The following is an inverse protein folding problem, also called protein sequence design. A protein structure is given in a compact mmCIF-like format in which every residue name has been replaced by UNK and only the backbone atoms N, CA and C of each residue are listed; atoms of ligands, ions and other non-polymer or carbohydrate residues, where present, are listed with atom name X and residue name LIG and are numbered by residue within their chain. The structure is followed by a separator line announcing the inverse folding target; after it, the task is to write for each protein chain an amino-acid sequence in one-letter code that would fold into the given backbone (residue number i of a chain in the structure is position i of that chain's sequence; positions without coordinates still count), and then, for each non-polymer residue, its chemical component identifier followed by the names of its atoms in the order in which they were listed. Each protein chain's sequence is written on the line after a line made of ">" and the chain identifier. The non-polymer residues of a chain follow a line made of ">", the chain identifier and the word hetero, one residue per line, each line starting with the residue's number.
data_IF_466812354712
#
_entry.id   IF_466812354712
#
_cell.length_a   1.000
_cell.length_b   1.000
_cell.length_c   1.000
_cell.angle_alpha   90.00
_cell.angle_beta   90.00
_cell.angle_gamma   90.00
#
_symmetry.space_group_name_H-M   'P 1'
#
loop_
_entity.id
_entity.type
_entity.pdbx_description
1 polymer ?
#
# COMPACT_ATOMS: atom_id res chain seq x y z
N UNK A 1 14.91 81.93 40.67
CA UNK A 1 14.52 81.49 39.77
C UNK A 1 14.26 79.96 40.04
N UNK A 2 12.89 79.48 39.88
CA UNK A 2 12.43 78.41 40.36
C UNK A 2 12.28 77.06 39.53
N UNK A 3 12.83 75.93 40.05
CA UNK A 3 12.54 74.77 39.42
C UNK A 3 11.35 74.06 39.59
N UNK A 4 10.68 73.77 38.37
CA UNK A 4 9.49 73.15 39.08
C UNK A 4 9.87 71.46 38.61
N UNK A 5 9.12 71.00 39.99
CA UNK A 5 9.44 69.07 40.27
C UNK A 5 8.48 68.74 38.37
N UNK A 6 9.06 67.58 38.04
CA UNK A 6 8.65 66.69 37.04
C UNK A 6 7.54 65.92 37.48
N UNK A 7 6.76 65.44 37.07
CA UNK A 7 5.41 64.90 37.53
C UNK A 7 6.01 62.93 37.81
N UNK A 8 5.93 62.23 38.90
CA UNK A 8 5.82 61.25 38.84
C UNK A 8 4.98 60.08 38.60
N UNK A 9 5.40 59.64 37.57
CA UNK A 9 4.19 58.33 36.64
C UNK A 9 4.59 57.16 37.55
N UNK A 10 3.54 57.07 38.09
CA UNK A 10 3.25 55.65 38.58
C UNK A 10 2.72 54.40 37.37
N UNK A 11 3.42 53.86 37.35
CA UNK A 11 3.00 52.85 36.19
C UNK A 11 1.88 51.40 37.74
N UNK A 12 0.91 51.18 37.13
CA UNK A 12 0.02 50.66 38.08
C UNK A 12 -0.22 49.11 36.77
N UNK A 13 0.65 48.21 37.29
CA UNK A 13 1.38 46.76 36.90
C UNK A 13 0.01 46.24 36.88
N UNK A 14 -1.32 45.80 35.95
CA UNK A 14 -2.38 44.84 36.01
C UNK A 14 -1.73 43.59 36.05
N UNK A 15 -1.96 42.57 36.97
CA UNK A 15 -1.71 41.07 36.50
C UNK A 15 -3.20 40.94 35.25
N UNK A 16 -2.12 40.37 34.64
CA UNK A 16 -2.53 39.64 33.66
C UNK A 16 -3.04 38.50 33.58
N UNK A 17 -4.69 37.80 33.39
CA UNK A 17 -4.82 36.73 34.06
C UNK A 17 -4.54 35.54 33.20
N UNK A 18 -3.39 35.07 33.83
CA UNK A 18 -2.88 33.92 33.45
C UNK A 18 -3.91 32.36 33.00
N UNK A 19 -4.76 32.28 33.09
CA UNK A 19 -5.95 30.96 33.24
C UNK A 19 -6.92 30.40 31.60
N UNK A 20 -6.06 31.46 30.46
CA UNK A 20 -6.74 30.94 29.40
C UNK A 20 -6.33 30.11 28.37
N UNK A 21 -4.90 29.86 28.70
CA UNK A 21 -3.90 29.05 27.91
C UNK A 21 -3.80 27.40 28.18
N UNK A 22 -4.65 27.05 28.84
CA UNK A 22 -5.35 25.44 29.28
C UNK A 22 -5.66 25.04 27.55
N UNK A 23 -6.78 24.92 26.85
CA UNK A 23 -7.42 24.21 26.27
C UNK A 23 -6.95 23.73 24.78
N UNK A 24 -5.90 24.38 24.60
CA UNK A 24 -4.86 24.44 23.18
C UNK A 24 -3.78 23.01 23.37
N UNK A 25 -3.51 22.66 24.64
CA UNK A 25 -2.85 21.45 24.72
C UNK A 25 -3.56 20.21 24.28
N UNK A 26 -4.13 19.61 24.73
CA UNK A 26 -4.85 18.58 24.21
C UNK A 26 -5.81 18.29 22.72
N UNK A 27 -5.46 19.27 22.13
CA UNK A 27 -6.05 19.39 20.42
C UNK A 27 -4.84 18.23 19.43
N UNK A 28 -3.45 18.53 19.95
CA UNK A 28 -2.36 18.12 19.10
C UNK A 28 -1.73 17.00 19.48
N UNK A 29 -2.29 15.70 20.56
CA UNK A 29 -1.88 14.46 20.81
C UNK A 29 -2.81 13.47 20.09
N UNK A 30 -3.70 13.85 19.07
CA UNK A 30 -4.44 12.99 17.98
C UNK A 30 -4.04 13.29 16.26
N UNK A 31 -2.87 13.93 15.99
CA UNK A 31 -2.91 13.81 15.15
C UNK A 31 -1.56 13.24 14.43
N UNK A 32 -0.76 12.18 15.13
CA UNK A 32 0.45 11.66 15.23
C UNK A 32 -0.37 10.13 15.33
N UNK A 33 -0.89 9.62 14.55
CA UNK A 33 -1.31 8.28 14.15
C UNK A 33 -0.39 8.10 13.36
N UNK A 34 0.88 7.48 13.63
CA UNK A 34 2.30 6.58 13.57
C UNK A 34 1.77 5.43 13.15
N UNK A 35 1.76 5.25 11.74
CA UNK A 35 1.27 3.71 11.23
C UNK A 35 2.06 2.92 12.17
N UNK A 36 1.92 1.38 12.63
CA UNK A 36 2.37 0.46 13.32
C UNK A 36 3.39 -0.21 12.14
N UNK A 37 5.12 -0.02 12.33
CA UNK A 37 5.70 -0.66 11.49
C UNK A 37 5.48 -1.93 10.57
N UNK A 38 5.09 -2.81 11.89
CA UNK A 38 4.19 -4.39 11.72
C UNK A 38 3.13 -4.19 10.59
N UNK A 39 2.44 -3.47 10.66
CA UNK A 39 1.13 -3.33 9.60
C UNK A 39 1.62 -2.92 7.85
N UNK A 40 3.14 -2.52 7.81
CA UNK A 40 3.73 -1.94 6.85
C UNK A 40 4.29 -3.02 5.96
N UNK A 41 4.73 -4.36 7.03
CA UNK A 41 6.12 -5.01 6.21
C UNK A 41 5.01 -6.16 5.68
N UNK A 42 3.84 -6.36 5.71
CA UNK A 42 3.05 -7.21 4.52
C UNK A 42 1.38 -7.41 4.86
N UNK A 43 0.99 -6.39 4.17
CA UNK A 43 -0.62 -6.14 3.89
C UNK A 43 -0.80 -7.06 3.20
N UNK A 44 -1.51 -7.93 3.80
CA UNK A 44 -2.48 -9.08 2.89
C UNK A 44 -2.78 -8.55 1.73
N UNK A 45 -3.25 -9.58 0.83
CA UNK A 45 -3.47 -9.58 -0.50
C UNK A 45 -3.87 -10.51 -1.36
N UNK A 46 -4.78 -11.31 -0.22
CA UNK A 46 -5.14 -12.84 -0.55
C UNK A 46 -6.68 -12.50 -1.46
N UNK A 47 -6.98 -11.25 -0.70
CA UNK A 47 -8.69 -10.46 -1.26
C UNK A 47 -8.48 -9.07 -2.42
N UNK A 48 -8.98 -8.86 -3.27
CA UNK A 48 -9.22 -7.54 -4.10
C UNK A 48 -9.05 -6.48 -3.22
N UNK A 49 -10.20 -6.38 -2.24
CA UNK A 49 -10.20 -5.62 -1.16
C UNK A 49 -9.07 -5.39 0.07
N UNK A 50 -8.31 -6.40 0.28
CA UNK A 50 -6.78 -6.45 1.34
C UNK A 50 -6.07 -5.47 -0.15
N UNK A 51 -6.17 -5.87 -1.02
CA UNK A 51 -5.23 -5.38 -2.35
C UNK A 51 -5.30 -3.76 -1.94
N UNK A 52 -6.58 -3.48 -2.49
CA UNK A 52 -7.00 -1.77 -1.97
C UNK A 52 -6.16 -1.13 -1.09
N UNK A 53 -6.71 -1.90 0.08
CA UNK A 53 -6.61 -1.24 1.43
C UNK A 53 -4.87 -1.46 1.73
N UNK A 54 -3.76 -1.92 1.40
CA UNK A 54 -2.82 -2.31 1.21
C UNK A 54 -2.03 -1.26 -0.13
N UNK A 55 -2.23 -0.86 -1.04
CA UNK A 55 -2.27 -0.06 -1.77
C UNK A 55 -2.03 1.74 -1.17
N UNK A 56 -3.21 1.90 -0.51
CA UNK A 56 -3.75 3.25 0.05
C UNK A 56 -3.18 3.31 1.33
N UNK A 57 -2.62 2.09 2.49
CA UNK A 57 -1.88 1.93 2.98
C UNK A 57 -0.30 2.46 2.56
N UNK A 58 -0.17 1.82 1.96
CA UNK A 58 1.20 2.59 1.33
C UNK A 58 1.37 3.64 0.60
N UNK A 59 0.41 4.15 -0.23
CA UNK A 59 0.27 5.39 -0.23
C UNK A 59 0.75 6.62 0.25
N UNK A 60 -0.22 5.99 1.77
CA UNK A 60 -0.51 6.93 2.78
C UNK A 60 1.05 7.34 3.39
N UNK A 61 1.84 6.25 3.57
CA UNK A 61 2.94 5.76 4.35
C UNK A 61 4.09 6.64 3.74
N UNK A 62 3.93 6.57 2.45
CA UNK A 62 4.78 7.73 1.09
C UNK A 62 5.63 6.15 0.32
N UNK A 63 5.15 4.91 1.12
CA UNK A 63 6.02 3.55 0.60
C UNK A 63 6.18 3.33 -0.99
N UNK A 64 6.56 3.97 -1.97
CA UNK A 64 6.44 3.64 -3.34
C UNK A 64 6.98 2.01 -3.62
N UNK A 65 7.37 1.49 -3.22
CA UNK A 65 8.28 0.32 -3.65
C UNK A 65 6.73 -0.26 -2.98
N UNK A 66 6.80 -0.51 -1.95
CA UNK A 66 5.22 -1.56 -1.77
C UNK A 66 4.22 -1.01 -2.39
N UNK A 67 4.09 0.45 -2.77
CA UNK A 67 2.70 0.79 -3.65
C UNK A 67 3.04 0.18 -4.86
N UNK A 68 4.34 -0.09 -5.49
CA UNK A 68 4.95 -0.19 -6.53
C UNK A 68 4.02 -1.82 -6.96
N UNK A 69 4.17 -2.73 -5.83
CA UNK A 69 4.77 -4.02 -5.92
C UNK A 69 3.03 -4.61 -5.51
N UNK A 70 2.12 -3.99 -5.44
CA UNK A 70 0.20 -3.69 -5.38
C UNK A 70 -0.01 -3.99 -7.04
N UNK A 71 1.16 -3.53 -7.78
CA UNK A 71 0.42 -3.43 -9.13
C UNK A 71 0.66 -5.51 -9.71
N UNK A 72 0.18 -5.11 -10.90
CA UNK A 72 -0.16 -6.63 -11.60
C UNK A 72 1.47 -6.90 -12.64
N UNK A 73 1.78 -7.76 -13.19
CA UNK A 73 2.45 -8.10 -14.50
C UNK A 73 2.76 -7.38 -15.35
N UNK A 74 1.54 -7.05 -15.99
CA UNK A 74 0.95 -6.16 -17.36
C UNK A 74 1.17 -5.17 -16.68
N UNK A 75 1.05 -4.27 -15.54
CA UNK A 75 1.50 -3.10 -14.95
C UNK A 75 2.96 -2.65 -15.27
N UNK A 76 3.58 -3.18 -14.86
CA UNK A 76 4.89 -3.40 -14.34
C UNK A 76 5.93 -3.80 -15.87
N UNK A 77 4.99 -4.52 -17.01
CA UNK A 77 5.57 -4.28 -18.10
C UNK A 77 5.32 -2.97 -19.15
N UNK A 78 4.76 -1.97 -18.76
CA UNK A 78 3.71 -0.57 -19.24
C UNK A 78 4.83 0.45 -18.26
N UNK A 79 4.88 0.13 -17.46
CA UNK A 79 5.76 1.03 -16.44
C UNK A 79 7.06 0.50 -15.24
N UNK A 80 7.55 1.00 -15.47
CA UNK A 80 8.94 0.44 -14.72
C UNK A 80 8.74 1.39 -13.19
N UNK A 81 9.62 0.96 -12.31
CA UNK A 81 9.31 1.53 -11.07
C UNK A 81 9.68 3.24 -11.24
N UNK A 82 10.61 3.38 -12.09
CA UNK A 82 11.32 4.88 -11.88
C UNK A 82 10.18 5.96 -12.82
N UNK A 83 9.67 5.02 -13.85
CA UNK A 83 8.36 5.83 -14.57
C UNK A 83 7.16 6.04 -13.63
N UNK A 84 7.21 4.95 -13.20
CA UNK A 84 6.16 5.11 -11.43
C UNK A 84 6.04 6.15 -10.32
N UNK A 85 7.17 6.09 -10.19
CA UNK A 85 7.45 7.16 -9.47
C UNK A 85 7.55 8.53 -9.72
N UNK A 86 8.00 9.16 -10.74
CA UNK A 86 7.85 10.42 -11.64
C UNK A 86 6.65 10.82 -12.14
N UNK A 87 5.76 9.39 -12.76
CA UNK A 87 4.27 10.06 -12.48
C UNK A 87 3.44 10.04 -11.02
N UNK A 88 3.89 9.45 -10.16
CA UNK A 88 3.01 9.70 -9.00
C UNK A 88 3.42 10.82 -8.75
N UNK A 89 4.24 11.44 -8.52
CA UNK A 89 4.97 13.22 -8.53
C UNK A 89 4.25 13.99 -9.11
N UNK A 90 4.61 13.49 -10.57
CA UNK A 90 3.72 14.66 -11.51
C UNK A 90 2.39 14.76 -11.17
N UNK A 91 1.44 13.66 -10.70
CA UNK A 91 0.05 13.68 -10.81
C UNK A 91 -0.44 14.11 -9.19
N UNK A 92 0.05 14.21 -8.67
CA UNK A 92 0.31 14.46 -7.29
C UNK A 92 0.79 15.97 -7.32
N UNK A 93 0.92 16.52 -8.04
CA UNK A 93 1.47 18.06 -8.33
C UNK A 93 -0.01 18.63 -9.26
N UNK A 94 -0.17 18.11 -10.62
CA UNK A 94 -1.22 18.67 -11.44
C UNK A 94 -2.76 18.02 -10.62
N UNK A 95 -3.00 17.02 -9.90
CA UNK A 95 -3.83 16.56 -9.72
C UNK A 95 -4.10 16.39 -7.53
N UNK A 96 -3.86 17.60 -6.75
CA UNK A 96 -4.20 17.94 -5.62
C UNK A 96 -4.52 17.09 -4.92
N UNK A 97 -5.92 16.24 -5.18
CA UNK A 97 -6.67 15.21 -5.03
C UNK A 97 -6.26 14.03 -4.97
N UNK A 98 -5.00 13.58 -5.73
CA UNK A 98 -4.47 12.49 -5.71
C UNK A 98 -3.80 11.95 -4.52
N UNK A 99 -3.46 13.19 -3.77
CA UNK A 99 -3.17 12.41 -2.48
C UNK A 99 -4.27 12.25 -1.33
N UNK A 100 -5.06 12.31 -1.94
CA UNK A 100 -6.42 11.54 -1.25
C UNK A 100 -6.50 10.45 -1.30
N UNK A 101 -6.38 9.58 -2.15
CA UNK A 101 -6.50 8.37 -3.02
C UNK A 101 -6.23 7.36 -1.57
N UNK A 102 -4.99 7.35 -1.03
CA UNK A 102 -4.85 6.74 0.44
C UNK A 102 -5.95 6.76 1.52
N UNK A 103 -7.16 7.76 1.37
CA UNK A 103 -8.90 7.39 2.50
C UNK A 103 -9.31 7.87 1.43
N UNK A 104 -9.84 6.86 0.44
CA UNK A 104 -10.54 7.09 -0.43
C UNK A 104 -11.63 5.63 0.07
N UNK A 105 -13.06 6.23 -0.52
CA UNK A 105 -13.99 5.36 0.25
C UNK A 105 -14.01 3.92 -0.86
N UNK A 106 -14.21 2.61 -0.34
CA UNK A 106 -14.70 1.41 -1.12
C UNK A 106 -16.65 1.77 -1.44
N UNK A 107 -16.84 2.17 -2.97
CA UNK A 107 -18.06 2.16 -3.06
C UNK A 107 -18.67 1.19 -3.54
N UNK A 108 -18.16 0.39 -4.33
CA UNK A 108 -19.12 -0.72 -5.10
C UNK A 108 -17.67 -1.93 -5.35
N UNK A 109 -17.61 -3.35 -5.63
CA UNK A 109 -16.91 -4.43 -5.71
C UNK A 109 -18.01 -5.12 -6.50
N UNK A 110 -17.13 -5.38 -7.89
CA UNK A 110 -17.57 -6.35 -8.85
C UNK A 110 -17.01 -7.16 -9.43
N UNK A 111 -17.46 -8.36 -9.52
CA UNK A 111 -16.87 -9.52 -10.25
C UNK A 111 -17.47 -9.61 -11.87
N UNK A 112 -15.73 -9.65 -12.44
CA UNK A 112 -15.47 -9.97 -13.72
C UNK A 112 -15.27 -10.97 -13.72
N UNK A 113 -15.12 -12.14 -13.07
CA UNK A 113 -14.67 -13.44 -13.47
C UNK A 113 -13.93 -14.03 -12.20
N UNK A 114 -13.44 -15.40 -12.62
CA UNK A 114 -12.60 -15.85 -11.17
C UNK A 114 -11.59 -15.33 -10.84
N UNK A 115 -10.51 -14.47 -11.31
CA UNK A 115 -9.43 -13.92 -11.24
C UNK A 115 -9.69 -12.50 -11.97
N UNK A 116 -10.04 -11.66 -11.31
CA UNK A 116 -10.61 -10.59 -12.22
C UNK A 116 -11.91 -9.70 -11.55
N UNK A 117 -11.67 -8.71 -10.78
CA UNK A 117 -12.44 -7.57 -10.10
C UNK A 117 -13.01 -5.81 -10.62
N UNK A 118 -13.58 -5.68 -10.51
CA UNK A 118 -13.46 -4.31 -10.51
C UNK A 118 -13.63 -3.33 -9.08
N UNK A 119 -12.85 -2.50 -9.19
CA UNK A 119 -13.76 -2.07 -7.03
C UNK A 119 -13.62 -0.48 -7.52
N UNK A 120 -14.80 0.34 -7.45
CA UNK A 120 -14.84 1.50 -7.54
C UNK A 120 -14.74 2.17 -5.96
N UNK A 121 -13.83 3.41 -5.81
CA UNK A 121 -13.31 4.39 -5.32
C UNK A 121 -13.90 5.43 -5.12
N UNK A 122 -14.49 6.40 -3.86
CA UNK A 122 -15.05 7.84 -3.77
C UNK A 122 -13.49 8.46 -3.13
N UNK A 123 -13.62 9.77 -3.70
CA UNK A 123 -12.28 10.39 -2.68
C UNK A 123 -12.86 12.08 -3.57
N UNK A 124 -12.78 12.92 -2.21
CA UNK A 124 -13.23 13.99 -3.20
C UNK A 124 -14.00 14.64 -4.16
N UNK A 125 -15.18 13.78 -4.23
CA UNK A 125 -16.33 14.34 -5.66
C UNK A 125 -15.86 13.52 -6.75
N UNK A 126 -14.76 12.71 -6.31
CA UNK A 126 -14.34 11.75 -8.18
C UNK A 126 -14.54 10.57 -7.48
N UNK A 127 -14.72 9.76 -8.82
CA UNK A 127 -14.77 8.72 -8.79
C UNK A 127 -13.74 7.33 -9.25
N UNK A 128 -13.19 6.70 -8.92
CA UNK A 128 -12.33 5.83 -9.45
C UNK A 128 -12.50 4.39 -9.83
N UNK A 129 -12.20 3.88 -10.79
CA UNK A 129 -12.02 2.32 -10.75
C UNK A 129 -10.73 1.70 -10.93
N UNK A 130 -10.50 0.91 -9.58
CA UNK A 130 -9.56 -0.07 -9.64
C UNK A 130 -9.74 -1.52 -10.26
N UNK A 131 -9.15 -1.77 -11.50
CA UNK A 131 -8.83 -2.78 -11.83
C UNK A 131 -8.22 -4.19 -11.25
N UNK A 132 -8.94 -5.16 -10.79
CA UNK A 132 -7.93 -6.32 -10.11
C UNK A 132 -7.67 -7.56 -10.49
N UNK A 133 -6.47 -8.00 -10.65
CA UNK A 133 -6.67 -9.65 -11.55
C UNK A 133 -5.74 -9.86 -10.54
N UNK A 134 -6.25 -11.47 -10.69
CA UNK A 134 -5.42 -12.65 -9.47
C UNK A 134 -4.52 -13.21 -10.20
N UNK A 135 -2.71 -13.40 -9.87
CA UNK A 135 -1.55 -13.86 -10.45
C UNK A 135 -1.08 -14.68 -9.08
N UNK A 136 -0.76 -15.46 -9.81
CA UNK A 136 0.27 -16.92 -9.12
C UNK A 136 2.10 -16.48 -9.12
N UNK A 137 2.35 -16.75 -7.95
CA UNK A 137 3.63 -16.51 -8.16
C UNK A 137 4.36 -17.63 -7.11
N UNK A 138 5.47 -17.67 -7.60
CA UNK A 138 6.66 -18.35 -6.30
C UNK A 138 7.69 -18.00 -5.96
N UNK A 139 8.54 -17.86 -4.95
CA UNK A 139 9.33 -17.87 -4.49
C UNK A 139 10.50 -19.09 -4.01
N UNK A 140 11.74 -19.22 -4.24
CA UNK A 140 12.68 -20.07 -3.55
C UNK A 140 12.99 -19.24 -3.00
N UNK A 141 13.36 -19.92 -1.58
CA UNK A 141 14.96 -19.28 -0.82
C UNK A 141 15.67 -20.85 -0.93
N UNK A 142 16.90 -20.60 -0.90
CA UNK A 142 18.13 -20.96 -0.98
C UNK A 142 18.93 -21.04 0.13
N UNK A 143 20.24 -21.60 0.62
CA UNK A 143 20.80 -20.84 1.51
C UNK A 143 21.37 -19.40 1.72
N UNK A 144 21.47 -19.14 0.25
CA UNK A 144 22.56 -18.29 -0.13
C UNK A 144 21.88 -17.17 -0.86
N UNK A 145 20.55 -17.13 -1.40
CA UNK A 145 20.08 -16.29 -2.20
C UNK A 145 18.22 -16.85 -2.75
N UNK A 146 17.43 -16.19 -3.41
CA UNK A 146 16.14 -16.48 -4.01
C UNK A 146 16.39 -16.68 -5.54
N UNK A 147 14.84 -17.63 -5.74
CA UNK A 147 14.12 -17.10 -7.02
C UNK A 147 12.91 -16.69 -7.10
N UNK A 148 12.18 -15.85 -8.20
CA UNK A 148 10.93 -15.66 -7.84
C UNK A 148 10.36 -15.85 -9.62
N UNK A 149 9.26 -15.38 -9.25
CA UNK A 149 8.76 -15.53 -10.63
C UNK A 149 6.86 -15.94 -10.79
N UNK A 150 6.58 -15.64 -11.76
CA UNK A 150 5.11 -15.50 -12.31
C UNK A 150 4.91 -16.64 -12.99
N UNK A 151 3.66 -18.06 -12.58
CA UNK A 151 3.36 -18.92 -13.33
C UNK A 151 2.36 -19.41 -12.62
N UNK A 152 1.08 -20.00 -13.34
CA UNK A 152 -0.05 -20.27 -12.95
C UNK A 152 0.03 -21.31 -11.56
N UNK A 153 -0.60 -21.17 -10.59
CA UNK A 153 -0.54 -22.38 -9.42
C UNK A 153 -0.74 -23.67 -10.06
N UNK A 154 -1.57 -24.16 -10.75
CA UNK A 154 -1.91 -25.29 -11.34
C UNK A 154 -0.66 -25.84 -12.51
N UNK A 155 0.08 -24.90 -12.48
CA UNK A 155 1.28 -25.87 -13.58
C UNK A 155 2.17 -26.14 -12.43
N UNK A 156 2.51 -25.38 -11.24
CA UNK A 156 3.59 -25.53 -10.44
C UNK A 156 3.00 -26.52 -9.71
N UNK A 157 1.59 -26.41 -8.99
CA UNK A 157 1.46 -27.54 -7.92
C UNK A 157 0.40 -28.44 -8.88
N UNK A 158 0.93 -30.08 -8.80
CA UNK A 158 0.00 -31.38 -8.89
C UNK A 158 -0.17 -31.76 -7.62
N UNK A 159 -1.59 -32.35 -7.99
CA UNK A 159 -2.08 -33.33 -6.95
C UNK A 159 -2.29 -34.96 -7.78
N UNK A 160 -1.11 -35.69 -7.24
CA UNK A 160 -1.49 -37.12 -7.86
C UNK A 160 -1.93 -37.94 -7.28
N UNK A 161 -3.35 -38.37 -8.00
CA UNK A 161 -4.34 -39.69 -7.19
C UNK A 161 -3.47 -40.76 -6.60
N UNK A 162 -3.75 -41.24 -5.85
CA UNK A 162 -3.03 -42.40 -4.56
C UNK A 162 -3.20 -43.62 -5.71
N UNK A 163 -1.88 -44.09 -5.89
CA UNK A 163 -2.08 -45.67 -5.99
C UNK A 163 -1.95 -46.40 -4.25
N UNK A 164 -1.61 -45.90 -3.26
CA UNK A 164 -2.12 -46.35 -2.59
C UNK A 164 -2.04 -45.36 -0.88
N UNK A 165 -3.81 -45.57 -1.19
CA UNK A 165 -4.12 -44.35 0.56
C UNK A 165 -3.36 -43.17 0.80
N UNK A 166 -2.33 -42.49 0.13
CA UNK A 166 -1.94 -41.34 0.50
C UNK A 166 -1.91 -39.86 -0.55
N UNK A 167 -2.67 -39.17 -0.75
CA UNK A 167 -2.24 -37.92 -2.27
C UNK A 167 -1.13 -37.29 -1.85
N UNK A 168 -0.45 -37.50 -2.71
CA UNK A 168 1.03 -36.68 -3.36
C UNK A 168 0.88 -35.14 -3.65
N UNK A 169 1.11 -34.22 -3.12
CA UNK A 169 1.02 -32.95 -3.64
C UNK A 169 2.31 -33.44 -3.98
N UNK A 170 2.84 -32.78 -5.09
CA UNK A 170 4.34 -32.30 -6.56
C UNK A 170 4.24 -30.34 -6.39
N UNK A 171 5.10 -30.37 -6.25
CA UNK A 171 5.54 -29.07 -6.62
C UNK A 171 6.84 -28.51 -7.53
N UNK A 172 6.37 -28.44 -9.10
CA UNK A 172 7.54 -28.62 -9.90
C UNK A 172 7.74 -26.73 -9.58
N UNK A 173 8.85 -26.60 -9.44
CA UNK A 173 9.54 -24.86 -9.93
C UNK A 173 10.68 -25.33 -11.10
N UNK A 174 9.89 -23.94 -11.78
CA UNK A 174 10.96 -23.54 -13.16
C UNK A 174 12.40 -23.21 -12.45
N UNK A 175 13.27 -24.15 -11.66
CA UNK A 175 14.54 -23.72 -11.74
C UNK A 175 15.56 -23.54 -12.93
N UNK A 176 15.87 -22.31 -13.06
CA UNK A 176 17.13 -22.28 -14.10
C UNK A 176 17.90 -23.46 -13.79
N UNK A 177 18.83 -23.18 -14.91
CA UNK A 177 20.11 -23.72 -15.20
C UNK A 177 21.34 -23.63 -13.90
N UNK A 178 20.47 -23.54 -13.03
CA UNK A 178 21.38 -23.09 -11.55
C UNK A 178 22.53 -23.95 -11.22
N UNK A 179 22.28 -25.14 -11.75
CA UNK A 179 23.33 -25.98 -10.88
C UNK A 179 22.63 -26.48 -9.44
N UNK A 180 21.83 -25.81 -9.09
CA UNK A 180 20.99 -25.98 -7.46
C UNK A 180 20.34 -27.49 -7.12
N UNK A 181 20.63 -28.10 -6.05
CA UNK A 181 19.55 -29.44 -6.34
C UNK A 181 18.75 -29.08 -4.91
N UNK A 182 18.09 -29.78 -4.94
CA UNK A 182 17.13 -30.30 -3.55
C UNK A 182 17.19 -29.73 -2.33
N UNK A 183 18.88 -30.26 -2.40
CA UNK A 183 19.71 -29.91 -0.78
C UNK A 183 19.97 -28.87 -0.58
N UNK A 184 19.92 -27.77 -1.01
CA UNK A 184 19.96 -26.20 -1.49
C UNK A 184 18.99 -25.63 -0.85
N UNK A 185 17.73 -26.58 -0.53
CA UNK A 185 16.53 -25.60 -0.77
C UNK A 185 15.89 -25.39 0.68
N UNK A 186 15.58 -23.76 0.99
CA UNK A 186 15.75 -23.78 2.58
C UNK A 186 14.37 -23.45 2.50
N UNK A 187 13.32 -22.92 1.67
CA UNK A 187 11.82 -22.88 1.53
C UNK A 187 11.47 -22.44 0.46
N UNK A 188 10.53 -22.73 -0.13
CA UNK A 188 9.87 -22.53 -1.05
C UNK A 188 8.21 -22.29 -1.17
N UNK A 189 7.54 -21.25 -1.44
CA UNK A 189 6.15 -21.03 -1.71
C UNK A 189 5.90 -20.35 -3.23
N UNK A 190 3.99 -20.93 -2.81
CA UNK A 190 3.35 -20.28 -4.02
C UNK A 190 2.48 -19.90 -3.47
N UNK A 191 2.07 -18.64 -4.09
CA UNK A 191 1.21 -17.59 -3.11
C UNK A 191 0.19 -17.44 -4.81
N UNK A 192 -0.58 -16.97 -4.13
CA UNK A 192 -2.13 -16.26 -5.20
C UNK A 192 -2.38 -15.06 -4.85
N UNK A 193 -2.25 -13.95 -5.27
CA UNK A 193 -2.55 -12.57 -4.54
C UNK A 193 -3.26 -11.60 -5.81
N UNK A 194 -4.31 -11.00 -5.49
CA UNK A 194 -5.03 -10.35 -6.10
C UNK A 194 -4.01 -8.66 -6.17
N UNK A 195 -4.25 -8.36 -7.40
CA UNK A 195 -2.85 -6.88 -7.98
C UNK A 195 -3.83 -5.97 -8.84
N UNK A 196 -3.61 -4.92 -8.87
CA UNK A 196 -3.74 -4.09 -9.98
C UNK A 196 -3.71 -3.32 -10.86
N UNK A 197 -4.12 -3.71 -11.92
CA UNK A 197 -3.91 -4.05 -13.09
C UNK A 197 -4.52 -2.81 -14.26
N UNK A 198 -4.51 -1.68 -13.43
CA UNK A 198 -5.29 -0.06 -13.62
C UNK A 198 -6.16 0.23 -12.83
N UNK A 199 -5.72 1.89 -12.78
CA UNK A 199 -7.14 2.17 -11.94
C UNK A 199 -7.05 3.72 -13.14
N UNK A 200 -8.62 4.18 -13.27
CA UNK A 200 -9.28 4.92 -13.99
C UNK A 200 -9.96 5.71 -13.55
N UNK A 201 -10.03 7.20 -13.87
CA UNK A 201 -10.97 8.30 -13.27
C UNK A 201 -11.98 7.91 -14.14
N UNK A 202 -13.54 7.72 -13.59
CA UNK A 202 -14.52 7.36 -14.22
C UNK A 202 -15.55 9.06 -14.05
N UNK A 203 -15.53 9.19 -15.46
CA UNK A 203 -16.37 10.52 -15.65
C UNK A 203 -17.77 10.84 -15.16
N UNK A 204 -17.91 12.24 -14.59
CA UNK A 204 -18.97 12.21 -14.04
C UNK A 204 -20.15 12.43 -15.06
N UNK A 205 -20.94 11.76 -15.45
CA UNK A 205 -21.77 11.70 -16.24
C UNK A 205 -23.35 12.88 -15.86
#
# INVERSE_FOLDING_TARGET
>A
MARSPLPEVRSARRPLPLALLAPLALGFAGACRSVEPAKLVDADRTSARETVAAYQLYMRAELYEQEYNCFSGSFKKRFSFFTYCEFRDRLAKEQPWYRLIGSAELVEERELGPARREIDLAIAGKKLRATLVREDFFRIWWQDDYEDGRRPAGTLVRFTEPSDAASKMVVEFPLGRSGRTVDDLARATVERLWLIDGVELLSDD
#
